data_IF_111427158062
#
_entry.id   IF_111427158062
#
_cell.length_a   1.000
_cell.length_b   1.000
_cell.length_c   1.000
_cell.angle_alpha   90.00
_cell.angle_beta   90.00
_cell.angle_gamma   90.00
#
_symmetry.space_group_name_H-M   'P 1'
#
loop_
_entity.id
_entity.type
_entity.pdbx_description
1 polymer ?
#
# COMPACT_ATOMS: atom_id res chain seq x y z
N UNK A 1 -15.01 5.80 9.96
CA UNK A 1 -14.66 6.37 8.89
C UNK A 1 -15.33 5.51 8.38
N UNK A 2 -15.66 6.19 6.76
CA UNK A 2 -16.35 4.83 6.34
C UNK A 2 -15.04 4.00 5.42
N UNK A 3 -13.95 4.92 5.33
CA UNK A 3 -12.88 4.25 4.18
C UNK A 3 -12.27 2.98 5.34
N UNK A 4 -12.37 2.82 6.50
CA UNK A 4 -11.87 1.66 7.13
C UNK A 4 -12.96 0.50 7.75
N UNK A 5 -13.98 0.86 7.48
CA UNK A 5 -14.98 -0.33 6.68
C UNK A 5 -15.16 -0.88 5.67
N UNK A 6 -14.26 -0.03 4.20
CA UNK A 6 -14.37 -0.48 3.27
C UNK A 6 -12.87 -1.48 3.23
N UNK A 7 -11.34 -0.79 3.60
CA UNK A 7 -10.79 -1.49 3.57
C UNK A 7 -10.84 -3.14 4.58
N UNK A 8 -11.32 -3.05 5.48
CA UNK A 8 -11.96 -3.73 6.33
C UNK A 8 -12.75 -5.16 5.48
N UNK A 9 -13.58 -4.51 5.07
CA UNK A 9 -14.34 -5.37 3.82
C UNK A 9 -13.97 -6.18 2.85
N UNK A 10 -12.97 -5.61 1.89
CA UNK A 10 -11.99 -5.94 1.07
C UNK A 10 -11.06 -5.99 1.39
N UNK A 11 -10.66 -6.16 2.84
CA UNK A 11 -9.28 -7.56 3.17
C UNK A 11 -9.80 -9.04 3.81
N UNK A 12 -11.20 -8.83 4.16
CA UNK A 12 -12.09 -10.47 3.94
C UNK A 12 -12.93 -11.32 3.06
N UNK A 13 -12.26 -10.52 1.49
CA UNK A 13 -12.49 -11.39 0.51
C UNK A 13 -12.16 -12.65 0.59
N UNK A 14 -13.21 -13.62 0.40
CA UNK A 14 -12.75 -15.18 0.19
C UNK A 14 -11.92 -15.59 -0.80
N UNK A 15 -10.66 -15.42 -0.80
CA UNK A 15 -10.26 -15.59 -2.64
C UNK A 15 -9.58 -17.25 -2.90
N UNK A 16 -10.82 -17.94 -2.34
CA UNK A 16 -10.88 -19.66 -2.62
C UNK A 16 -11.48 -19.52 -4.18
N UNK A 17 -11.05 -20.28 -5.14
CA UNK A 17 -10.58 -20.06 -6.51
C UNK A 17 -12.27 -20.36 -7.21
N UNK A 18 -12.79 -20.17 -6.49
CA UNK A 18 -14.37 -20.62 -7.16
C UNK A 18 -15.32 -19.06 -7.44
N UNK A 19 -15.13 -17.84 -6.03
CA UNK A 19 -15.77 -16.64 -6.12
C UNK A 19 -15.81 -15.71 -6.34
N UNK A 20 -14.41 -15.34 -7.03
CA UNK A 20 -14.03 -13.81 -6.91
C UNK A 20 -13.38 -13.62 -8.09
N UNK A 21 -13.64 -13.35 -9.49
CA UNK A 21 -12.94 -13.51 -10.58
C UNK A 21 -11.96 -12.13 -10.76
N UNK A 22 -10.42 -12.45 -11.31
CA UNK A 22 -10.07 -11.46 -10.55
C UNK A 22 -10.10 -9.92 -11.26
N UNK A 23 -11.31 -10.15 -11.89
CA UNK A 23 -11.71 -8.30 -12.24
C UNK A 23 -11.60 -8.17 -11.29
N UNK A 24 -12.82 -8.38 -9.78
CA UNK A 24 -13.72 -8.08 -8.90
C UNK A 24 -12.64 -7.49 -7.87
N UNK A 25 -10.85 -8.02 -8.35
CA UNK A 25 -10.00 -7.58 -7.26
C UNK A 25 -9.35 -6.33 -7.37
N UNK A 26 -9.12 -6.21 -8.63
CA UNK A 26 -9.38 -5.16 -9.54
C UNK A 26 -10.06 -3.86 -9.17
N UNK A 27 -11.56 -4.31 -9.51
CA UNK A 27 -12.43 -3.05 -9.02
C UNK A 27 -11.96 -2.85 -8.09
N UNK A 28 -12.08 -3.57 -6.63
CA UNK A 28 -11.38 -3.96 -5.61
C UNK A 28 -10.71 -2.96 -5.42
N UNK A 29 -9.42 -2.94 -5.99
CA UNK A 29 -8.50 -1.94 -5.55
C UNK A 29 -8.49 -0.13 -6.43
N UNK A 30 -9.30 0.13 -7.15
CA UNK A 30 -9.47 1.36 -7.63
C UNK A 30 -11.00 1.35 -7.02
N UNK A 31 -11.32 0.81 -6.12
CA UNK A 31 -12.50 1.31 -5.59
C UNK A 31 -12.20 2.27 -4.13
N UNK A 32 -11.12 1.00 -3.28
CA UNK A 32 -10.16 1.76 -2.53
C UNK A 32 -9.78 2.51 -2.59
N UNK A 33 -8.62 3.28 -4.01
CA UNK A 33 -7.80 4.34 -4.10
C UNK A 33 -8.94 5.29 -4.49
N UNK A 34 -9.56 5.27 -5.13
CA UNK A 34 -10.88 6.10 -5.01
C UNK A 34 -11.27 6.60 -4.16
N UNK A 35 -11.77 6.20 -3.09
CA UNK A 35 -12.18 6.75 -1.80
C UNK A 35 -10.76 7.52 -1.34
N UNK A 36 -9.58 6.91 -1.12
CA UNK A 36 -8.60 7.56 -0.27
C UNK A 36 -8.10 8.83 -1.27
N UNK A 37 -8.48 8.84 -2.87
CA UNK A 37 -8.22 10.29 -3.33
C UNK A 37 -8.70 11.06 -3.01
N UNK A 38 -9.90 11.19 -2.53
CA UNK A 38 -11.31 11.94 -2.31
C UNK A 38 -10.65 12.47 -0.54
N UNK A 39 -10.69 11.49 -0.17
CA UNK A 39 -9.89 11.90 1.47
C UNK A 39 -8.84 12.77 1.35
N UNK A 40 -7.95 12.49 0.66
CA UNK A 40 -6.69 13.18 0.33
C UNK A 40 -6.62 14.79 -0.01
N UNK A 41 -8.03 15.18 -0.67
CA UNK A 41 -8.17 16.65 -0.66
C UNK A 41 -8.36 17.26 0.66
N UNK A 42 -8.63 16.50 1.54
CA UNK A 42 -8.77 16.96 2.82
C UNK A 42 -7.02 17.40 3.26
N UNK A 43 -7.03 18.02 4.51
CA UNK A 43 -5.78 18.19 5.38
C UNK A 43 -5.29 16.97 5.96
N UNK A 44 -4.17 16.62 5.45
CA UNK A 44 -3.13 15.15 5.45
C UNK A 44 -2.70 14.98 7.40
N UNK A 45 -3.23 14.11 7.85
CA UNK A 45 -2.89 13.91 9.30
C UNK A 45 -2.23 12.14 9.57
N UNK A 46 -1.91 11.81 10.46
CA UNK A 46 -1.05 10.52 10.66
C UNK A 46 -2.26 9.70 10.96
N UNK A 47 -3.44 9.62 11.08
CA UNK A 47 -4.55 8.85 11.03
C UNK A 47 -4.94 8.48 9.75
N UNK A 48 -4.61 9.83 8.67
CA UNK A 48 -5.05 9.01 7.33
C UNK A 48 -3.77 8.29 6.72
N UNK A 49 -2.01 8.82 7.37
CA UNK A 49 -1.49 7.92 6.60
C UNK A 49 -1.38 6.09 7.27
N UNK A 50 -1.89 6.17 8.29
CA UNK A 50 -2.06 4.96 8.69
C UNK A 50 -3.64 4.15 7.95
N UNK A 51 -4.22 5.11 7.49
CA UNK A 51 -5.43 3.91 7.13
C UNK A 51 -4.92 3.88 5.45
N UNK A 52 -4.18 4.53 4.76
CA UNK A 52 -3.40 4.17 3.72
C UNK A 52 -2.53 3.24 3.81
N UNK A 53 -1.60 3.11 4.83
CA UNK A 53 -0.89 2.48 4.74
C UNK A 53 -1.44 0.90 5.45
N UNK A 54 -3.04 0.64 6.14
CA UNK A 54 -3.83 -0.12 6.01
C UNK A 54 -4.51 -0.78 4.87
N UNK A 55 -4.38 0.28 3.99
CA UNK A 55 -5.14 0.05 2.36
C UNK A 55 -4.12 -0.88 1.50
N UNK A 56 -2.78 0.03 1.59
CA UNK A 56 -1.81 -0.74 1.08
C UNK A 56 -1.43 -2.31 1.64
N UNK A 57 -1.14 -2.68 2.96
CA UNK A 57 -1.38 -4.07 3.33
C UNK A 57 -2.41 -5.16 2.88
N UNK A 58 -4.03 -4.37 2.85
CA UNK A 58 -4.55 -4.92 2.08
C UNK A 58 -4.87 -5.14 0.69
N UNK A 59 -3.89 -4.48 -0.27
CA UNK A 59 -4.12 -4.65 -1.84
C UNK A 59 -2.48 -5.46 -2.01
N UNK A 60 -1.62 -5.30 -1.18
CA UNK A 60 -0.41 -6.22 -1.43
C UNK A 60 -0.52 -7.45 -0.87
N UNK A 61 -1.48 -8.08 -0.15
CA UNK A 61 -2.36 -9.04 -0.18
C UNK A 61 -3.14 -10.00 -0.97
N UNK A 62 -3.57 -9.07 -1.63
CA UNK A 62 -4.61 -9.36 -3.02
C UNK A 62 -3.54 -9.70 -4.21
N UNK A 63 -3.11 -8.60 -4.27
CA UNK A 63 -2.37 -8.52 -5.89
C UNK A 63 -1.69 -9.81 -5.68
N UNK A 64 -1.20 -10.39 -4.53
CA UNK A 64 -0.10 -11.40 -4.97
C UNK A 64 -1.43 -12.67 -5.59
N UNK A 65 -2.29 -12.10 -5.72
CA UNK A 65 -3.41 -13.20 -6.40
C UNK A 65 -3.39 -13.32 -7.96
N UNK A 66 -2.94 -11.72 -8.47
CA UNK A 66 -3.17 -11.22 -9.80
C UNK A 66 -1.70 -12.08 -10.37
N UNK A 67 -0.70 -12.12 -9.75
CA UNK A 67 0.89 -12.32 -10.02
C UNK A 67 0.83 -13.96 -10.69
N UNK A 68 -0.19 -14.81 -10.39
CA UNK A 68 -0.31 -15.96 -10.75
C UNK A 68 -1.25 -16.16 -12.02
N UNK A 69 -2.02 -15.19 -12.53
CA UNK A 69 -3.00 -15.10 -13.69
C UNK A 69 -2.69 -14.40 -14.56
N UNK A 70 -2.17 -14.41 -16.12
CA UNK A 70 -1.81 -13.64 -17.22
C UNK A 70 -1.50 -12.44 -17.46
N UNK A 71 -0.68 -12.28 -18.33
CA UNK A 71 0.14 -10.90 -18.48
C UNK A 71 -1.00 -9.37 -18.09
N UNK A 72 -1.88 -9.28 -18.91
CA UNK A 72 -2.68 -8.35 -18.42
C UNK A 72 -3.34 -7.79 -17.27
N UNK A 73 -3.71 -8.58 -15.90
CA UNK A 73 -4.04 -8.58 -14.79
C UNK A 73 -2.69 -8.31 -14.13
N UNK A 74 -1.81 -8.80 -14.66
CA UNK A 74 -0.56 -8.32 -13.64
C UNK A 74 -0.18 -6.54 -14.07
N UNK A 75 -0.54 -6.19 -15.20
CA UNK A 75 -0.76 -4.31 -15.29
C UNK A 75 -1.20 -4.16 -14.76
N UNK A 76 -2.86 -4.20 -14.53
CA UNK A 76 -3.92 -3.46 -14.13
C UNK A 76 -3.06 -3.59 -12.30
N UNK A 77 -2.70 -4.53 -12.14
CA UNK A 77 -2.62 -4.69 -10.35
C UNK A 77 -1.49 -3.70 -10.12
N UNK A 78 -0.34 -3.73 -11.32
CA UNK A 78 0.62 -3.31 -11.32
C UNK A 78 0.74 -1.17 -10.82
N UNK A 79 -0.40 -1.01 -11.78
CA UNK A 79 -0.67 0.50 -11.68
C UNK A 79 -1.66 0.78 -10.94
N UNK A 80 -2.28 -0.12 -10.03
CA UNK A 80 -3.06 0.42 -8.99
C UNK A 80 -2.04 0.61 -7.68
N UNK A 81 -1.18 -0.63 -7.33
CA UNK A 81 0.22 -0.50 -6.62
C UNK A 81 1.24 0.55 -6.53
N UNK A 82 1.47 0.87 -7.97
CA UNK A 82 2.08 2.31 -7.92
C UNK A 82 1.52 3.18 -8.02
N UNK A 83 0.09 3.60 -8.09
CA UNK A 83 -0.93 4.18 -7.31
C UNK A 83 -0.87 4.94 -5.84
N UNK A 84 -1.17 3.95 -5.60
CA UNK A 84 -1.27 3.42 -3.89
C UNK A 84 0.08 3.66 -3.39
N UNK A 85 1.25 3.54 -3.86
CA UNK A 85 3.03 3.95 -3.45
C UNK A 85 2.98 5.29 -3.89
N UNK A 86 2.36 5.77 -4.99
CA UNK A 86 2.45 7.69 -5.17
C UNK A 86 1.96 8.33 -4.33
N UNK A 87 0.28 7.63 -3.83
CA UNK A 87 -0.73 8.63 -2.87
C UNK A 87 0.18 8.76 -1.17
N UNK A 88 0.78 7.27 -0.82
CA UNK A 88 1.49 7.59 0.22
C UNK A 88 2.68 8.06 0.27
N UNK A 89 3.96 8.26 -0.80
CA UNK A 89 4.86 9.37 -1.14
C UNK A 89 4.16 10.75 -0.47
N UNK A 90 3.47 11.22 -1.70
CA UNK A 90 2.78 12.22 -1.54
C UNK A 90 2.58 13.10 -0.14
N UNK A 91 1.12 11.99 0.66
CA UNK A 91 1.15 12.27 2.34
C UNK A 91 1.92 12.57 2.86
N UNK A 92 3.30 11.46 3.01
CA UNK A 92 4.16 11.26 3.44
C UNK A 92 5.19 12.39 3.38
N UNK A 93 5.52 13.17 1.97
CA UNK A 93 6.00 14.12 1.89
C UNK A 93 4.88 15.69 2.54
N UNK A 94 3.90 15.47 2.10
CA UNK A 94 3.36 16.78 3.02
C UNK A 94 2.94 17.15 4.47
N UNK A 95 3.07 15.72 5.60
CA UNK A 95 3.11 14.99 6.51
C UNK A 95 4.75 15.31 7.32
N UNK A 96 5.20 15.17 6.64
CA UNK A 96 6.46 15.40 6.77
C UNK A 96 6.81 14.29 8.74
N UNK A 97 6.70 12.54 8.26
CA UNK A 97 6.60 12.36 9.36
C UNK A 97 8.28 12.05 9.82
N UNK A 98 9.08 11.46 10.92
CA UNK A 98 9.79 10.87 11.58
C UNK A 98 10.44 10.19 10.66
N UNK A 99 11.68 10.79 10.13
CA UNK A 99 12.44 9.61 8.92
C UNK A 99 13.03 8.39 9.43
N UNK A 100 13.17 8.07 10.91
CA UNK A 100 13.54 6.84 11.34
C UNK A 100 12.22 5.85 11.48
N UNK A 101 10.98 6.72 11.90
CA UNK A 101 9.66 5.69 12.01
C UNK A 101 9.70 5.53 10.71
N UNK A 102 9.73 6.58 9.52
CA UNK A 102 8.86 5.81 8.42
C UNK A 102 9.58 4.73 7.82
N UNK A 103 10.82 4.50 7.92
CA UNK A 103 11.87 3.65 7.52
C UNK A 103 11.35 2.32 7.83
N UNK A 104 11.29 2.24 9.22
CA UNK A 104 10.92 1.06 9.93
C UNK A 104 9.20 0.24 9.43
N UNK A 105 8.34 2.17 9.46
CA UNK A 105 6.78 1.39 8.87
C UNK A 105 6.83 0.96 7.51
N UNK A 106 8.07 1.30 6.34
CA UNK A 106 8.12 0.65 5.13
C UNK A 106 8.31 -0.82 5.00
N UNK A 107 9.75 -1.27 6.07
CA UNK A 107 10.52 -2.21 6.23
C UNK A 107 8.97 -3.32 6.92
N UNK A 108 8.22 -2.69 7.99
CA UNK A 108 7.33 -3.56 8.42
C UNK A 108 6.25 -4.13 7.48
N UNK A 109 5.64 -2.91 6.25
CA UNK A 109 4.73 -3.19 5.82
C UNK A 109 5.16 -4.44 4.08
N UNK A 110 6.51 -3.85 4.12
CA UNK A 110 7.51 -4.85 3.11
C UNK A 110 6.93 -6.29 3.36
N UNK A 111 7.28 -6.16 4.67
CA UNK A 111 8.03 -8.16 5.52
C UNK A 111 6.41 -8.60 5.65
N UNK A 112 5.13 -7.82 5.61
CA UNK A 112 4.06 -8.44 6.01
C UNK A 112 3.51 -8.55 4.62
N UNK A 113 3.98 -8.24 3.39
CA UNK A 113 3.65 -8.50 2.00
C UNK A 113 3.75 -10.26 1.92
N UNK A 114 2.60 -10.88 1.41
CA UNK A 114 3.20 -12.47 1.27
C UNK A 114 4.18 -13.00 0.01
N UNK A 115 3.97 -11.95 -0.83
CA UNK A 115 4.63 -11.59 -2.17
C UNK A 115 5.73 -10.46 -2.29
N UNK A 116 5.09 -9.72 -2.89
CA UNK A 116 5.62 -8.52 -3.17
C UNK A 116 4.64 -7.28 -2.70
N UNK A 117 5.70 -6.76 -2.10
CA UNK A 117 4.93 -5.06 -1.96
C UNK A 117 4.88 -3.97 -2.79
N UNK A 118 4.06 -3.13 -2.93
CA UNK A 118 3.83 -1.87 -3.82
C UNK A 118 4.74 -0.70 -3.35
N UNK A 119 5.39 -1.06 -2.16
CA UNK A 119 6.74 0.21 -1.46
C UNK A 119 7.64 -0.48 -1.53
N UNK A 120 7.85 -1.63 -1.69
CA UNK A 120 9.23 -2.30 -1.72
C UNK A 120 10.06 -1.43 -2.65
N UNK A 121 10.09 -0.25 -3.14
CA UNK A 121 11.09 0.90 -3.47
C UNK A 121 11.27 2.36 -2.29
N UNK A 122 12.27 1.70 -1.59
CA UNK A 122 12.63 2.57 -0.72
C UNK A 122 13.79 4.12 -1.61
N UNK A 123 14.27 3.44 -2.14
CA UNK A 123 15.06 4.66 -3.22
C UNK A 123 14.10 6.05 -3.45
N UNK A 124 12.70 5.59 -3.78
CA UNK A 124 11.57 6.58 -4.13
C UNK A 124 11.21 7.45 -2.77
N UNK A 125 11.64 7.06 -1.90
CA UNK A 125 11.68 7.81 0.01
C UNK A 125 12.70 8.32 0.21
N UNK A 126 14.22 8.48 -0.73
CA UNK A 126 15.33 8.59 -0.65
C UNK A 126 15.20 10.08 0.10
N UNK A 127 14.62 10.64 -0.39
CA UNK A 127 14.33 12.54 0.33
C UNK A 127 14.54 12.58 1.65
N UNK A 128 12.47 11.81 1.81
CA UNK A 128 12.56 12.10 3.34
C UNK A 128 12.98 11.24 4.23
N UNK A 129 13.77 9.83 3.52
CA UNK A 129 14.20 9.18 4.70
C UNK A 129 15.78 9.78 5.63
N UNK A 130 16.30 9.80 4.48
CA UNK A 130 17.94 10.22 4.91
C UNK A 130 18.63 8.95 4.77
N UNK A 131 19.85 9.58 5.22
CA UNK A 131 20.52 8.11 5.53
C UNK A 131 20.18 7.20 6.91
N UNK A 132 19.42 8.50 7.78
CA UNK A 132 19.12 8.01 9.07
C UNK A 132 17.68 6.84 9.00
N UNK A 133 16.70 7.40 8.14
CA UNK A 133 15.48 6.66 7.37
C UNK A 133 16.24 5.36 6.89
N UNK A 134 16.85 5.49 5.71
CA UNK A 134 17.12 4.19 5.10
C UNK A 134 17.77 3.33 6.15
N UNK A 135 18.70 3.57 7.00
CA UNK A 135 19.65 2.72 7.90
C UNK A 135 18.56 1.85 8.46
N UNK A 136 17.56 2.62 9.11
CA UNK A 136 16.21 2.04 10.34
C UNK A 136 15.09 1.14 9.00
N UNK A 137 15.15 1.62 8.15
CA UNK A 137 14.65 0.55 6.90
C UNK A 137 15.36 -0.67 6.85
N UNK A 138 16.64 -0.70 6.02
CA UNK A 138 17.42 -1.62 6.06
C UNK A 138 17.85 -2.76 7.03
N UNK A 139 17.65 -2.40 8.12
CA UNK A 139 18.35 -2.70 9.95
C UNK A 139 16.38 -3.33 9.65
N UNK A 140 15.50 -3.24 9.96
CA UNK A 140 14.18 -3.79 10.20
C UNK A 140 14.15 -4.72 9.28
N UNK A 141 14.01 -4.45 8.01
CA UNK A 141 13.75 -5.77 6.54
C UNK A 141 14.86 -6.68 7.04
N UNK A 142 15.98 -6.72 7.92
CA UNK A 142 16.64 -8.28 7.83
C UNK A 142 16.56 -8.97 9.47
N UNK A 143 15.57 -8.97 10.44
CA UNK A 143 15.42 -8.98 11.69
C UNK A 143 14.56 -10.27 11.97
#
# INVERSE_FOLDING_TARGET
>A
MRIRGLVREVGRIPVDGDRWELHDLVEAGREMLAELEILAVGPVTVEFVDVVEDAIGVWDGLAGYLGGAWEVLDTEGGEIGESFAALHLRLCDELQPDPVELGRRLAELVEAAHSDSCLDAPDVYADLLGDEGLDAYESALHH
#
